data_IF_351913901873
#
_entry.id   IF_351913901873
#
_cell.length_a   1.000
_cell.length_b   1.000
_cell.length_c   1.000
_cell.angle_alpha   90.00
_cell.angle_beta   90.00
_cell.angle_gamma   90.00
#
_symmetry.space_group_name_H-M   'P 1'
#
loop_
_entity.id
_entity.type
_entity.pdbx_description
1 polymer ?
#
# COMPACT_ATOMS: atom_id res chain seq x y z
N UNK A 1 -16.19 24.91 -19.79
CA UNK A 1 -16.99 24.08 -18.55
C UNK A 1 -16.17 23.43 -17.73
N UNK A 2 -15.56 23.84 -16.72
CA UNK A 2 -14.37 23.56 -16.11
C UNK A 2 -14.89 22.94 -14.70
N UNK A 3 -15.61 22.15 -14.30
CA UNK A 3 -16.29 21.37 -13.29
C UNK A 3 -15.79 20.43 -12.88
N UNK A 4 -14.91 19.46 -13.39
CA UNK A 4 -14.13 18.55 -13.20
C UNK A 4 -12.38 18.91 -13.45
N UNK A 5 -12.11 20.42 -13.37
CA UNK A 5 -10.56 20.24 -13.84
C UNK A 5 -9.73 20.01 -12.32
N UNK A 6 -9.48 19.13 -12.22
CA UNK A 6 -8.43 18.43 -11.22
C UNK A 6 -7.47 18.42 -11.16
N UNK A 7 -6.36 18.46 -10.89
CA UNK A 7 -4.85 18.58 -10.51
C UNK A 7 -4.24 17.48 -9.22
N UNK A 8 -3.67 16.46 -9.99
CA UNK A 8 -2.96 15.35 -8.96
C UNK A 8 -1.69 16.40 -8.23
N UNK A 9 -1.08 16.87 -8.84
CA UNK A 9 0.23 17.15 -8.41
C UNK A 9 0.22 18.61 -8.90
N UNK A 10 0.46 19.88 -8.20
CA UNK A 10 0.05 19.65 -6.54
C UNK A 10 -1.45 19.52 -6.04
N UNK A 11 -1.74 19.30 -5.91
CA UNK A 11 -3.04 18.66 -5.12
C UNK A 11 -4.45 19.44 -5.21
N UNK A 12 -5.12 20.02 -6.36
CA UNK A 12 -6.19 21.19 -6.13
C UNK A 12 -6.94 20.56 -4.74
N UNK A 13 -8.13 21.49 -4.76
CA UNK A 13 -8.96 21.41 -3.68
C UNK A 13 -10.01 20.02 -4.16
N UNK A 14 -10.31 21.01 -4.88
CA UNK A 14 -11.27 19.83 -5.67
C UNK A 14 -10.93 18.61 -5.88
N UNK A 15 -9.42 17.91 -5.83
CA UNK A 15 -8.99 16.82 -5.82
C UNK A 15 -8.96 16.09 -4.82
N UNK A 16 -8.68 16.86 -3.69
CA UNK A 16 -8.94 16.85 -1.86
C UNK A 16 -10.35 16.11 -1.65
N UNK A 17 -11.51 17.14 -2.44
CA UNK A 17 -12.47 16.92 -1.62
C UNK A 17 -13.35 15.54 -2.33
N UNK A 18 -12.58 15.43 -3.40
CA UNK A 18 -13.45 14.42 -4.24
C UNK A 18 -12.84 13.03 -3.79
N UNK A 19 -11.54 12.97 -2.59
CA UNK A 19 -10.80 11.51 -2.60
C UNK A 19 -11.05 11.38 -0.95
N UNK A 20 -10.68 12.41 -0.07
CA UNK A 20 -10.94 12.77 1.30
C UNK A 20 -12.26 12.58 1.86
N UNK A 21 -13.17 13.59 1.11
CA UNK A 21 -14.69 13.84 1.33
C UNK A 21 -15.50 12.89 1.77
N UNK A 22 -15.57 12.19 0.59
CA UNK A 22 -16.26 10.59 0.55
C UNK A 22 -15.83 9.72 1.81
N UNK A 23 -14.27 9.66 1.94
CA UNK A 23 -13.19 8.67 2.72
C UNK A 23 -13.43 9.05 3.80
N UNK A 24 -13.92 10.30 4.38
CA UNK A 24 -14.67 10.99 5.73
C UNK A 24 -16.04 10.16 6.57
N UNK A 25 -16.81 10.42 5.36
CA UNK A 25 -18.29 10.11 5.49
C UNK A 25 -18.43 8.97 5.16
N UNK A 26 -17.72 7.91 4.82
CA UNK A 26 -17.43 6.55 4.90
C UNK A 26 -16.67 6.25 6.27
N UNK A 27 -16.08 6.92 6.77
CA UNK A 27 -15.28 6.58 8.21
C UNK A 27 -16.70 6.89 9.17
N UNK A 28 -17.36 8.01 9.01
CA UNK A 28 -17.94 8.83 10.17
C UNK A 28 -19.35 7.17 10.32
N UNK A 29 -19.78 6.61 8.77
CA UNK A 29 -20.31 5.68 9.47
C UNK A 29 -20.16 4.16 9.63
N UNK A 30 -18.65 3.84 9.85
CA UNK A 30 -18.13 2.47 9.74
C UNK A 30 -17.40 2.42 11.09
N UNK A 31 -17.06 3.73 11.65
CA UNK A 31 -16.82 3.98 13.07
C UNK A 31 -17.41 3.13 14.30
N UNK A 32 -18.83 3.64 13.82
CA UNK A 32 -19.97 3.49 14.60
C UNK A 32 -20.17 1.73 15.08
N UNK A 33 -19.60 0.70 14.10
CA UNK A 33 -19.25 -0.61 14.62
C UNK A 33 -17.82 -0.90 14.40
N UNK A 34 -18.49 -1.79 15.73
CA UNK A 34 -17.37 -3.55 15.88
C UNK A 34 -17.78 -4.40 15.76
N UNK A 35 -16.75 -4.88 14.44
CA UNK A 35 -16.99 -6.57 14.46
C UNK A 35 -15.34 -6.77 13.43
N UNK A 36 -15.47 -8.23 13.76
CA UNK A 36 -14.14 -9.05 13.30
C UNK A 36 -14.28 -7.92 12.15
N UNK A 37 -14.75 -7.84 11.38
CA UNK A 37 -14.29 -7.24 9.93
C UNK A 37 -13.41 -5.55 10.25
N UNK A 38 -14.15 -4.72 11.18
CA UNK A 38 -13.48 -3.73 11.63
C UNK A 38 -12.37 -3.63 12.57
N UNK A 39 -12.14 -5.10 13.28
CA UNK A 39 -11.10 -4.96 13.95
C UNK A 39 -10.17 -5.71 12.97
N UNK A 40 -10.06 -6.19 11.61
CA UNK A 40 -9.33 -6.79 10.79
C UNK A 40 -7.98 -5.09 10.64
N UNK A 41 -8.94 -4.20 9.75
CA UNK A 41 -8.86 -3.67 9.18
C UNK A 41 -8.21 -2.02 10.13
N UNK A 42 -8.57 -2.03 11.09
CA UNK A 42 -8.16 -1.59 12.18
C UNK A 42 -6.72 -1.56 12.94
N UNK A 43 -6.22 -2.92 12.60
CA UNK A 43 -4.96 -3.24 12.40
C UNK A 43 -4.03 -2.28 12.22
N UNK A 44 -4.02 -2.15 10.24
CA UNK A 44 -3.36 -1.21 9.67
C UNK A 44 -3.56 0.18 10.05
N UNK A 45 -4.43 0.40 10.66
CA UNK A 45 -4.65 2.12 10.64
C UNK A 45 -3.79 2.48 12.01
N UNK A 46 -3.64 1.67 12.77
CA UNK A 46 -2.72 1.46 13.85
C UNK A 46 -1.00 1.79 13.36
N UNK A 47 -0.69 0.92 12.93
CA UNK A 47 0.71 0.76 12.36
C UNK A 47 0.87 1.20 10.61
N UNK A 48 -0.05 2.46 10.00
CA UNK A 48 0.21 2.66 8.71
C UNK A 48 1.71 2.60 8.20
N UNK A 49 2.61 3.58 9.43
CA UNK A 49 3.87 3.60 8.31
C UNK A 49 4.74 2.20 8.34
N UNK A 50 4.49 1.20 9.61
CA UNK A 50 5.28 0.31 9.45
C UNK A 50 4.95 -0.90 8.34
N UNK A 51 3.18 -0.87 7.97
CA UNK A 51 2.79 -1.16 7.16
C UNK A 51 3.57 -0.89 5.58
N UNK A 52 3.46 0.49 5.17
CA UNK A 52 3.80 1.11 4.27
C UNK A 52 5.42 0.66 4.09
N UNK A 53 6.29 0.47 5.07
CA UNK A 53 7.28 0.07 4.44
C UNK A 53 7.53 -1.09 4.30
N UNK A 54 6.88 -2.30 5.13
CA UNK A 54 6.66 -3.34 5.12
C UNK A 54 6.34 -4.21 3.86
N UNK A 55 5.02 -3.50 3.31
CA UNK A 55 4.34 -3.91 1.79
C UNK A 55 5.23 -3.48 0.80
N UNK A 56 6.21 -2.10 0.71
CA UNK A 56 6.89 -1.97 -0.33
C UNK A 56 7.64 -3.24 -0.43
N UNK A 57 8.69 -3.70 0.27
CA UNK A 57 9.40 -4.55 0.77
C UNK A 57 8.99 -6.20 0.16
N UNK A 58 8.35 -6.37 0.59
CA UNK A 58 7.42 -7.86 0.46
C UNK A 58 6.94 -7.61 -1.21
N UNK A 59 6.42 -6.52 -1.86
CA UNK A 59 5.89 -6.78 -3.10
C UNK A 59 6.83 -6.74 -3.91
N UNK A 60 8.41 -5.66 -3.66
CA UNK A 60 9.83 -5.72 -4.99
C UNK A 60 10.27 -7.48 -4.35
N UNK A 61 10.11 -7.85 -3.45
CA UNK A 61 10.83 -9.27 -3.07
C UNK A 61 9.97 -10.48 -3.83
N UNK A 62 8.42 -10.16 -4.01
CA UNK A 62 7.55 -11.10 -4.64
C UNK A 62 7.96 -10.69 -6.08
N UNK A 63 8.33 -9.50 -6.58
CA UNK A 63 7.90 -9.23 -8.05
C UNK A 63 9.64 -10.03 -8.45
N UNK A 64 10.57 -9.71 -7.67
CA UNK A 64 11.74 -10.42 -8.30
C UNK A 64 11.77 -12.11 -8.31
N UNK A 65 11.25 -12.45 -6.93
CA UNK A 65 10.52 -14.00 -7.52
C UNK A 65 9.73 -14.50 -8.45
N UNK A 66 8.82 -13.53 -9.24
CA UNK A 66 8.26 -13.53 -10.24
C UNK A 66 9.29 -13.23 -11.52
N UNK A 67 9.82 -12.70 -11.65
CA UNK A 67 11.26 -12.73 -12.55
C UNK A 67 12.22 -13.73 -12.80
N UNK A 68 12.54 -14.01 -11.42
CA UNK A 68 13.07 -15.26 -11.57
C UNK A 68 12.71 -16.79 -12.02
N UNK A 69 11.73 -16.86 -11.69
CA UNK A 69 10.18 -18.13 -12.52
C UNK A 69 10.08 -17.95 -13.62
N UNK A 70 9.92 -16.65 -14.51
CA UNK A 70 10.18 -16.42 -15.83
C UNK A 70 11.54 -16.08 -16.56
N UNK A 71 12.28 -16.74 -15.98
CA UNK A 71 14.09 -16.31 -16.31
C UNK A 71 14.32 -14.75 -17.11
N UNK A 72 13.60 -14.17 -16.71
CA UNK A 72 13.82 -12.42 -16.66
C UNK A 72 14.57 -12.18 -16.07
N UNK A 73 15.24 -11.01 -16.61
CA UNK A 73 16.47 -10.15 -15.84
C UNK A 73 16.05 -9.76 -14.50
N UNK A 74 16.13 -9.86 -13.50
CA UNK A 74 15.65 -9.48 -12.37
C UNK A 74 16.51 -8.14 -11.40
N UNK A 75 17.57 -7.73 -12.16
CA UNK A 75 18.51 -6.69 -12.04
C UNK A 75 17.56 -5.60 -12.71
N UNK A 76 16.91 -5.12 -12.74
CA UNK A 76 16.02 -4.45 -13.45
C UNK A 76 15.48 -3.86 -12.02
N UNK A 77 14.77 -4.72 -11.28
CA UNK A 77 14.48 -4.55 -9.77
C UNK A 77 15.34 -3.87 -8.79
N UNK A 78 16.16 -3.96 -8.91
CA UNK A 78 17.24 -3.49 -8.03
C UNK A 78 18.12 -2.28 -8.50
N UNK A 79 17.96 -1.91 -10.01
CA UNK A 79 18.51 -0.62 -10.55
C UNK A 79 17.12 0.20 -10.81
N UNK A 80 17.64 1.45 -10.31
CA UNK A 80 16.66 2.72 -10.73
C UNK A 80 15.87 3.12 -12.14
N UNK A 81 16.16 2.24 -12.77
CA UNK A 81 15.54 1.80 -14.19
C UNK A 81 13.95 2.17 -14.03
N UNK A 82 12.89 1.79 -12.88
CA UNK A 82 11.58 2.83 -12.61
C UNK A 82 11.83 4.31 -12.88
N UNK A 83 12.87 4.65 -12.64
CA UNK A 83 12.72 6.32 -12.25
C UNK A 83 13.83 7.03 -13.87
N UNK A 84 13.95 5.98 -14.35
CA UNK A 84 14.78 6.27 -15.88
C UNK A 84 13.39 7.03 -16.72
N UNK A 85 13.17 8.14 -17.70
CA UNK A 85 12.70 8.67 -18.48
C UNK A 85 11.97 7.64 -19.64
N UNK A 86 12.80 6.76 -19.95
CA UNK A 86 12.81 5.89 -20.92
C UNK A 86 12.32 4.35 -20.27
N UNK A 87 11.01 4.17 -20.10
CA UNK A 87 10.30 3.03 -19.72
C UNK A 87 10.12 1.94 -20.51
N UNK A 88 10.73 1.64 -21.50
CA UNK A 88 10.16 1.04 -22.80
C UNK A 88 10.82 -0.29 -22.46
N UNK A 89 11.46 -0.77 -21.50
CA UNK A 89 11.87 -2.12 -21.21
C UNK A 89 10.83 -2.64 -20.22
N UNK A 90 10.03 -1.80 -19.37
CA UNK A 90 9.40 -2.28 -18.92
C UNK A 90 8.04 -2.85 -19.73
N UNK A 91 7.67 -2.99 -20.40
CA UNK A 91 6.66 -3.15 -21.03
C UNK A 91 6.42 -4.73 -21.41
N UNK A 92 7.62 -5.29 -21.16
CA UNK A 92 7.36 -6.52 -21.32
C UNK A 92 7.55 -7.77 -19.88
N UNK A 93 7.20 -6.59 -18.99
CA UNK A 93 7.12 -6.83 -17.74
C UNK A 93 5.98 -6.82 -16.96
N UNK A 94 4.56 -6.20 -17.72
CA UNK A 94 3.07 -6.43 -16.96
C UNK A 94 2.63 -7.56 -16.92
N UNK A 95 1.81 -7.44 -15.72
CA UNK A 95 0.75 -8.56 -15.27
C UNK A 95 -0.47 -8.76 -15.95
N UNK A 96 -1.39 -9.33 -15.92
CA UNK A 96 -2.82 -9.09 -16.20
C UNK A 96 -3.16 -8.57 -14.84
N UNK A 97 -4.21 -7.99 -15.01
CA UNK A 97 -5.07 -6.98 -14.10
C UNK A 97 -5.06 -7.90 -13.05
N UNK A 98 -5.71 -9.16 -12.87
CA UNK A 98 -6.48 -9.82 -12.07
C UNK A 98 -5.02 -10.49 -10.95
N UNK A 99 -3.87 -10.76 -12.00
CA UNK A 99 -3.06 -11.53 -11.16
C UNK A 99 -2.39 -10.37 -10.13
N UNK A 100 -2.30 -9.22 -10.21
CA UNK A 100 -1.97 -7.97 -9.53
C UNK A 100 -2.96 -7.93 -8.42
N UNK A 101 -3.69 -8.05 -8.12
CA UNK A 101 -5.36 -8.13 -7.38
C UNK A 101 -5.08 -9.55 -6.88
N UNK A 102 -4.75 -10.53 -6.98
CA UNK A 102 -4.31 -11.69 -6.68
C UNK A 102 -3.16 -11.42 -5.56
N UNK A 103 -1.99 -11.52 -5.99
CA UNK A 103 -0.77 -10.83 -5.28
C UNK A 103 -1.33 -9.64 -4.19
N UNK A 104 -2.12 -8.82 -4.46
CA UNK A 104 -2.00 -7.80 -3.80
C UNK A 104 -2.58 -8.29 -2.28
N UNK A 105 -4.09 -8.81 -2.91
CA UNK A 105 -5.14 -9.88 -1.40
C UNK A 105 -3.78 -10.45 -0.40
N UNK A 106 -2.54 -11.58 -1.45
CA UNK A 106 -1.80 -12.22 -0.58
C UNK A 106 -0.66 -11.26 -0.16
N UNK A 107 -0.47 -10.32 0.05
CA UNK A 107 0.43 -9.53 0.34
C UNK A 107 -0.41 -8.65 1.87
N UNK A 108 -1.45 -8.27 1.62
CA UNK A 108 -2.64 -7.95 2.67
C UNK A 108 -2.62 -9.14 3.50
N UNK A 109 -2.76 -10.34 3.76
CA UNK A 109 -3.23 -11.75 4.42
C UNK A 109 -1.92 -11.99 5.07
N UNK A 110 -0.35 -12.00 4.40
CA UNK A 110 0.88 -12.22 4.64
C UNK A 110 1.34 -11.52 6.00
N UNK A 111 0.87 -9.72 5.87
CA UNK A 111 1.54 -8.76 6.61
C UNK A 111 0.30 -8.50 7.26
N UNK A 112 -1.09 -9.13 7.51
CA UNK A 112 -1.54 -8.87 8.49
C UNK A 112 -1.29 -9.52 10.28
N UNK A 113 -0.66 -10.50 10.17
CA UNK A 113 0.09 -11.04 11.59
C UNK A 113 1.23 -10.60 12.07
N UNK A 114 2.03 -10.00 11.05
CA UNK A 114 3.14 -9.04 11.08
C UNK A 114 2.62 -7.83 12.02
N UNK A 115 2.05 -6.99 11.45
CA UNK A 115 1.33 -5.66 11.53
C UNK A 115 0.29 -5.93 13.18
N UNK A 116 -0.03 -7.30 13.24
CA UNK A 116 -1.13 -7.10 14.54
C UNK A 116 -0.04 -6.82 15.58
N UNK A 117 1.03 -7.84 15.44
CA UNK A 117 2.23 -8.55 16.58
C UNK A 117 2.96 -7.12 17.20
N UNK A 118 3.17 -6.33 15.66
CA UNK A 118 3.69 -4.83 15.97
C UNK A 118 2.63 -3.78 16.75
N UNK A 119 1.57 -3.84 16.46
CA UNK A 119 0.62 -3.02 17.32
C UNK A 119 0.65 -3.14 18.40
N UNK A 120 0.51 -4.70 18.59
CA UNK A 120 0.96 -5.12 20.01
C UNK A 120 2.30 -4.72 20.94
N UNK A 121 2.87 -5.22 20.24
CA UNK A 121 4.48 -4.14 20.75
C UNK A 121 4.42 -2.96 20.77
N UNK A 122 3.81 -2.32 20.07
CA UNK A 122 3.42 -0.83 20.38
C UNK A 122 2.98 -0.44 21.39
N UNK A 123 1.88 -1.26 21.20
CA UNK A 123 0.90 -0.25 23.02
C UNK A 123 1.58 -0.66 23.94
N UNK A 124 2.45 -1.68 24.13
CA UNK A 124 2.59 -1.92 25.62
C UNK A 124 4.07 -1.32 25.65
N UNK A 125 5.16 -0.55 24.60
CA UNK A 125 5.95 -0.11 25.13
C UNK A 125 6.43 1.09 25.04
N UNK A 126 7.16 1.54 26.44
CA UNK A 126 7.20 3.44 26.76
C UNK A 126 7.95 3.82 25.99
N UNK A 127 8.66 3.35 24.67
CA UNK A 127 9.75 3.88 24.01
C UNK A 127 9.21 5.35 23.07
N UNK A 128 9.59 5.83 22.93
CA UNK A 128 9.25 7.62 22.13
C UNK A 128 9.55 6.73 20.58
N UNK A 129 10.91 6.64 20.24
CA UNK A 129 10.58 5.96 19.14
C UNK A 129 9.67 5.25 18.07
N UNK A 130 8.94 4.51 19.03
CA UNK A 130 7.45 3.52 18.37
C UNK A 130 6.47 4.26 18.42
N UNK A 131 6.55 5.56 19.01
CA UNK A 131 5.51 6.51 18.80
C UNK A 131 5.02 6.68 16.97
N UNK A 132 6.37 6.57 16.22
CA UNK A 132 6.31 7.14 15.07
C UNK A 132 6.60 6.23 13.84
N UNK A 133 6.80 4.90 14.24
CA UNK A 133 6.42 3.94 13.64
C UNK A 133 5.53 2.78 13.79
#
# INVERSE_FOLDING_TARGET
MALFNTTKYPPSLLYILMTIGPSLILLSIIEKYKNKITDFFIVFGRVPLFYYFSHVFLIHITAIIFLMIENKDYSIMLNMTPFLPNQYQLMEYGYPLWVVYLVWVIVILILYPICYKYMKYKSNSKKWWLSYL
#
